data_IF_985179850720
#
_entry.id   IF_985179850720
#
_cell.length_a   1.000
_cell.length_b   1.000
_cell.length_c   1.000
_cell.angle_alpha   90.00
_cell.angle_beta   90.00
_cell.angle_gamma   90.00
#
_symmetry.space_group_name_H-M   'P 1'
#
loop_
_entity.id
_entity.type
_entity.pdbx_description
1 polymer ?
#
# COMPACT_ATOMS: atom_id res chain seq x y z
N UNK A 1 10.11 15.87 -14.45
CA UNK A 1 9.77 16.55 -13.52
C UNK A 1 9.16 15.34 -12.55
N UNK A 2 8.20 14.66 -13.09
CA UNK A 2 7.50 13.01 -12.48
C UNK A 2 8.22 12.57 -11.61
N UNK A 3 9.34 12.06 -12.23
CA UNK A 3 10.94 11.57 -11.13
C UNK A 3 11.15 12.23 -10.14
N UNK A 4 11.52 13.12 -10.16
CA UNK A 4 11.87 14.07 -8.81
C UNK A 4 10.78 14.29 -7.57
N UNK A 5 9.46 14.40 -8.51
CA UNK A 5 8.68 14.42 -7.49
C UNK A 5 8.39 13.04 -6.49
N UNK A 6 8.28 12.02 -7.28
CA UNK A 6 8.17 11.07 -6.75
C UNK A 6 9.64 10.43 -5.83
N UNK A 7 10.33 10.81 -6.63
CA UNK A 7 12.01 10.55 -5.93
C UNK A 7 12.00 11.20 -4.20
N UNK A 8 11.20 12.62 -4.22
CA UNK A 8 11.28 13.40 -2.94
C UNK A 8 9.85 12.67 -2.31
N UNK A 9 9.32 12.48 -2.53
CA UNK A 9 7.91 11.74 -2.41
C UNK A 9 8.07 10.17 -1.52
N UNK A 10 8.95 9.24 -2.15
CA UNK A 10 9.26 7.62 -1.26
C UNK A 10 10.55 8.34 -0.55
N UNK A 11 11.66 9.52 -0.36
CA UNK A 11 12.55 10.01 0.58
C UNK A 11 12.01 10.60 1.94
N UNK A 12 10.90 11.57 1.86
CA UNK A 12 10.62 12.40 2.97
C UNK A 12 9.80 11.37 3.95
N UNK A 13 9.55 10.33 3.38
CA UNK A 13 8.59 9.72 5.00
C UNK A 13 10.01 8.61 5.70
N UNK A 14 11.39 8.49 4.94
CA UNK A 14 12.30 7.12 5.23
C UNK A 14 13.10 8.76 6.13
N UNK A 15 13.33 9.46 5.63
CA UNK A 15 13.95 10.62 6.40
C UNK A 15 13.05 11.09 7.48
N UNK A 16 12.06 11.33 7.80
CA UNK A 16 11.23 11.69 8.61
C UNK A 16 10.99 10.63 9.83
N UNK A 17 10.97 9.47 9.73
CA UNK A 17 11.38 8.01 10.71
C UNK A 17 12.75 8.02 11.01
N UNK A 18 13.74 8.60 10.25
CA UNK A 18 15.30 8.80 10.20
C UNK A 18 15.63 9.64 11.46
N UNK A 19 15.31 10.71 11.61
CA UNK A 19 15.02 11.74 12.12
C UNK A 19 14.27 11.88 13.21
N UNK A 20 13.37 10.79 13.21
CA UNK A 20 12.68 10.58 14.67
C UNK A 20 13.53 9.35 15.59
N UNK A 21 14.59 8.90 14.72
CA UNK A 21 15.55 8.12 15.36
C UNK A 21 14.45 6.22 15.62
N UNK A 22 13.23 6.39 14.60
CA UNK A 22 12.19 5.05 14.67
C UNK A 22 12.64 4.26 13.43
N UNK A 23 13.54 4.69 12.47
CA UNK A 23 13.94 4.07 11.12
C UNK A 23 14.90 2.44 11.51
N UNK A 24 14.03 1.55 11.01
CA UNK A 24 15.08 0.20 10.69
C UNK A 24 16.03 0.13 9.97
N UNK A 25 16.88 -0.66 9.83
CA UNK A 25 18.41 -0.37 9.64
C UNK A 25 18.33 -0.47 7.90
N UNK A 26 17.55 -0.89 7.75
CA UNK A 26 17.89 -1.00 5.84
C UNK A 26 16.97 0.45 5.15
N UNK A 27 16.12 0.90 6.34
CA UNK A 27 14.86 2.10 5.43
C UNK A 27 15.70 3.20 4.45
N UNK A 28 16.64 4.02 4.79
CA UNK A 28 17.36 4.31 4.13
C UNK A 28 18.14 4.45 3.01
N UNK A 29 18.73 2.94 2.87
CA UNK A 29 19.69 2.12 1.92
C UNK A 29 18.60 1.72 1.02
N UNK A 30 16.88 1.67 0.99
CA UNK A 30 15.86 1.70 0.43
C UNK A 30 15.51 2.24 -0.52
N UNK A 31 16.20 3.61 -0.42
CA UNK A 31 15.76 4.78 -1.17
C UNK A 31 16.73 4.66 -2.68
N UNK A 32 17.74 4.05 -2.36
CA UNK A 32 18.56 3.89 -3.80
C UNK A 32 18.11 2.76 -4.30
N UNK A 33 18.21 1.58 -3.50
CA UNK A 33 17.50 0.51 -4.12
C UNK A 33 16.31 -0.07 -5.01
N UNK A 34 15.32 1.38 -4.46
CA UNK A 34 13.85 1.37 -5.46
C UNK A 34 14.32 2.54 -6.30
N UNK A 35 15.02 3.85 -6.37
CA UNK A 35 14.74 5.09 -7.23
C UNK A 35 15.58 4.92 -8.42
N UNK A 36 17.08 3.93 -7.57
CA UNK A 36 18.71 4.40 -9.24
C UNK A 36 17.54 3.67 -9.93
N UNK A 37 17.28 2.32 -10.30
CA UNK A 37 16.64 1.96 -11.04
C UNK A 37 15.80 2.18 -12.08
N UNK A 38 14.83 2.78 -11.75
CA UNK A 38 13.91 3.98 -11.78
C UNK A 38 14.17 5.46 -12.81
N UNK A 39 15.55 5.83 -12.26
CA UNK A 39 15.94 7.23 -12.79
C UNK A 39 16.42 6.27 -13.92
N UNK A 40 17.54 5.07 -14.17
CA UNK A 40 18.38 4.27 -15.33
C UNK A 40 17.00 4.62 -16.14
N UNK A 41 16.47 3.49 -15.87
CA UNK A 41 15.35 3.75 -17.04
C UNK A 41 14.49 4.46 -17.44
N UNK A 42 14.17 5.82 -17.15
CA UNK A 42 13.96 6.99 -17.57
C UNK A 42 14.81 7.43 -18.44
N UNK A 43 16.09 7.87 -18.05
CA UNK A 43 17.00 8.37 -18.51
C UNK A 43 17.14 7.32 -19.90
N UNK A 44 17.41 6.09 -20.12
CA UNK A 44 17.61 5.06 -21.23
C UNK A 44 16.57 5.08 -22.02
N UNK A 45 15.59 5.75 -21.63
CA UNK A 45 14.23 5.33 -22.53
C UNK A 45 14.52 6.76 -23.38
N UNK A 46 14.77 8.39 -22.64
CA UNK A 46 15.01 9.19 -23.16
C UNK A 46 15.92 9.33 -24.34
N UNK A 47 17.14 8.54 -23.95
CA UNK A 47 18.08 8.48 -25.34
C UNK A 47 17.76 7.18 -26.16
N UNK A 48 17.17 6.97 -25.88
CA UNK A 48 16.73 5.57 -27.02
C UNK A 48 15.20 6.62 -28.18
N UNK A 49 14.52 7.18 -27.39
CA UNK A 49 13.47 8.37 -28.15
C UNK A 49 14.27 9.55 -28.55
N UNK A 50 15.53 9.66 -28.27
CA UNK A 50 16.12 10.67 -28.68
C UNK A 50 17.14 10.15 -29.73
N UNK A 51 17.53 9.34 -29.98
CA UNK A 51 18.52 8.08 -31.01
C UNK A 51 17.53 7.47 -31.95
N UNK A 52 16.34 6.86 -31.75
CA UNK A 52 15.77 6.24 -32.76
C UNK A 52 14.59 6.58 -32.88
N UNK A 53 14.32 7.93 -33.52
CA UNK A 53 13.33 8.50 -34.20
C UNK A 53 12.31 9.03 -33.60
N UNK A 54 11.89 9.42 -32.63
CA UNK A 54 11.41 10.17 -31.23
C UNK A 54 10.10 8.87 -30.66
N UNK A 55 9.25 9.18 -29.97
CA UNK A 55 8.23 8.51 -28.71
C UNK A 55 7.27 7.67 -29.89
N UNK A 56 7.49 7.63 -31.18
CA UNK A 56 6.54 7.24 -32.03
C UNK A 56 6.97 5.88 -32.93
N UNK A 57 8.55 5.73 -32.32
CA UNK A 57 9.39 4.51 -32.81
C UNK A 57 9.62 3.49 -31.77
N UNK A 58 9.21 3.76 -30.86
CA UNK A 58 9.02 2.66 -29.64
C UNK A 58 7.82 1.63 -29.80
N UNK A 59 8.23 0.62 -29.90
CA UNK A 59 7.82 -0.80 -30.05
C UNK A 59 6.38 -1.46 -29.55
N UNK A 60 6.59 -0.47 -27.93
CA UNK A 60 5.58 -0.85 -26.56
C UNK A 60 4.37 0.19 -27.35
N UNK A 61 3.30 -0.64 -26.74
CA UNK A 61 1.70 0.08 -27.23
C UNK A 61 1.99 1.52 -26.67
N UNK A 62 0.60 2.00 -27.22
CA UNK A 62 0.47 3.71 -27.16
C UNK A 62 0.20 3.62 -25.59
N UNK A 63 -0.31 3.05 -25.16
CA UNK A 63 -1.07 2.78 -23.79
C UNK A 63 -0.20 2.76 -22.52
N UNK A 64 0.50 1.50 -22.88
CA UNK A 64 1.76 1.27 -21.94
C UNK A 64 3.07 2.21 -21.52
N UNK A 65 2.72 2.62 -23.03
CA UNK A 65 4.08 4.03 -22.94
C UNK A 65 3.53 5.01 -22.46
N UNK A 66 2.22 5.35 -22.63
CA UNK A 66 1.67 6.64 -21.32
C UNK A 66 1.72 6.18 -20.56
N UNK A 67 1.39 5.28 -19.42
CA UNK A 67 1.80 4.71 -18.05
C UNK A 67 2.58 4.73 -17.80
N UNK A 68 3.44 4.31 -18.36
CA UNK A 68 5.20 4.49 -18.41
C UNK A 68 5.46 5.63 -17.97
N UNK A 69 5.69 6.58 -18.69
CA UNK A 69 5.69 8.21 -18.74
C UNK A 69 5.14 8.55 -17.81
N UNK A 70 4.25 8.36 -17.17
CA UNK A 70 3.79 9.07 -16.04
C UNK A 70 4.03 8.21 -14.58
N UNK A 71 4.74 6.46 -14.97
CA UNK A 71 5.04 6.30 -13.81
C UNK A 71 3.97 5.68 -13.10
N UNK A 72 3.21 5.17 -13.86
CA UNK A 72 2.19 5.09 -12.90
C UNK A 72 2.30 3.17 -13.11
N UNK A 73 3.10 3.00 -13.60
CA UNK A 73 3.74 1.59 -13.74
C UNK A 73 4.23 1.01 -12.94
N UNK A 74 5.79 2.18 -11.96
CA UNK A 74 6.61 1.67 -11.25
C UNK A 74 6.28 1.05 -10.42
N UNK A 75 6.87 0.20 -9.64
CA UNK A 75 6.83 -0.81 -8.36
C UNK A 75 8.37 -1.29 -7.91
N UNK A 76 8.46 -1.61 -6.63
CA UNK A 76 9.19 -1.73 -5.96
C UNK A 76 9.76 -3.57 -5.49
N UNK A 77 9.52 -4.10 -6.53
CA UNK A 77 9.41 -5.47 -6.27
C UNK A 77 11.10 -6.25 -5.83
N UNK A 78 11.57 -6.66 -4.63
CA UNK A 78 12.76 -6.86 -4.04
C UNK A 78 13.06 -5.80 -3.35
N UNK A 79 12.85 -4.94 -3.36
CA UNK A 79 12.94 -3.72 -2.02
C UNK A 79 13.26 -4.02 -0.76
N UNK A 80 14.01 -3.75 0.06
CA UNK A 80 14.59 -4.46 1.28
C UNK A 80 13.97 -4.21 2.29
N UNK A 81 12.36 -3.54 2.20
CA UNK A 81 11.65 -2.84 3.00
C UNK A 81 10.01 -3.26 3.02
N UNK A 82 9.84 -4.27 1.43
CA UNK A 82 9.24 -4.83 0.98
C UNK A 82 9.21 -6.58 1.50
N UNK A 83 8.09 -7.03 2.22
CA UNK A 83 7.96 -8.15 1.95
C UNK A 83 8.36 -9.11 0.80
N UNK A 84 9.23 -10.24 0.30
CA UNK A 84 9.21 -11.30 -0.71
C UNK A 84 7.88 -11.68 -1.08
N UNK A 85 7.39 -11.19 -2.32
CA UNK A 85 6.53 -11.53 -3.21
C UNK A 85 6.78 -13.62 -3.23
N UNK A 86 5.17 -14.24 -2.88
CA UNK A 86 4.84 -15.84 -2.69
C UNK A 86 4.25 -15.80 -2.46
N UNK A 87 3.11 -16.08 -2.42
CA UNK A 87 1.45 -16.12 -2.31
C UNK A 87 0.43 -16.52 -3.84
N UNK A 88 1.05 -16.39 -4.82
CA UNK A 88 0.27 -16.70 -5.87
C UNK A 88 -0.96 -15.89 -6.43
N UNK A 89 -1.90 -14.82 -5.81
CA UNK A 89 -2.76 -13.90 -5.69
C UNK A 89 -2.43 -12.79 -7.13
N UNK A 90 -3.43 -12.95 -8.01
CA UNK A 90 -3.76 -11.89 -8.74
C UNK A 90 -4.00 -10.00 -8.94
N UNK A 91 -3.61 -10.28 -7.40
CA UNK A 91 -3.67 -8.54 -7.11
C UNK A 91 -2.76 -7.94 -6.82
N UNK A 92 -2.61 -7.23 -6.05
CA UNK A 92 -1.23 -6.21 -5.72
C UNK A 92 -0.79 -7.11 -4.53
N UNK A 93 0.82 -6.93 -4.88
CA UNK A 93 1.07 -7.61 -4.10
C UNK A 93 2.19 -6.37 -3.25
N UNK A 94 3.26 -7.55 -2.56
CA UNK A 94 4.72 -6.21 -1.99
C UNK A 94 5.49 -6.12 -2.88
N UNK A 95 5.68 -4.89 -2.92
CA UNK A 95 6.18 -3.47 -3.73
C UNK A 95 5.12 -3.07 -4.60
N UNK A 96 4.44 -3.60 -4.66
CA UNK A 96 3.19 -2.73 -5.81
C UNK A 96 2.44 -1.34 -5.32
N UNK A 97 1.93 -0.40 -6.15
CA UNK A 97 1.02 0.10 -5.65
C UNK A 97 0.02 0.27 -5.22
N UNK A 98 -0.40 0.29 -4.23
CA UNK A 98 -1.71 0.17 -3.64
C UNK A 98 -2.94 0.62 -5.35
N UNK A 99 -3.46 0.23 -5.58
CA UNK A 99 -4.59 0.83 -6.32
C UNK A 99 -6.00 1.45 -5.54
N UNK A 100 -6.35 2.29 -6.71
CA UNK A 100 -7.41 3.15 -5.44
C UNK A 100 -8.33 2.51 -6.00
N UNK A 101 -9.72 2.35 -5.46
CA UNK A 101 -11.22 1.95 -5.29
C UNK A 101 -12.18 3.03 -5.02
N UNK A 102 -13.21 3.12 -5.76
CA UNK A 102 -14.22 3.93 -4.86
C UNK A 102 -15.28 2.55 -4.46
N UNK A 103 -16.44 3.41 -4.10
CA UNK A 103 -17.59 2.58 -3.44
C UNK A 103 -17.88 1.98 -1.88
N UNK A 104 -16.39 2.91 -0.84
CA UNK A 104 -16.31 2.63 0.11
C UNK A 104 -17.34 3.47 0.92
N UNK A 105 -17.75 2.80 1.81
CA UNK A 105 -18.82 3.66 2.55
C UNK A 105 -19.08 3.57 4.03
N UNK A 106 -18.81 4.22 4.51
CA UNK A 106 -18.17 4.54 6.28
C UNK A 106 -19.47 5.15 6.70
N UNK A 107 -19.70 3.94 8.41
CA UNK A 107 -20.73 4.38 9.07
C UNK A 107 -21.50 5.92 9.41
N UNK A 108 -20.73 7.19 9.25
CA UNK A 108 -21.12 8.41 8.65
C UNK A 108 -21.45 8.87 7.60
N UNK A 109 -20.74 8.35 6.66
CA UNK A 109 -20.68 8.77 5.13
C UNK A 109 -22.23 8.49 4.44
N UNK A 110 -22.84 9.65 4.29
CA UNK A 110 -24.07 9.24 3.37
C UNK A 110 -23.22 8.81 1.78
N UNK A 111 -22.36 9.08 1.26
CA UNK A 111 -21.93 8.91 0.17
C UNK A 111 -20.76 7.90 -0.14
N UNK A 112 -20.74 7.19 -1.17
CA UNK A 112 -19.19 6.24 -1.41
C UNK A 112 -18.33 7.06 -2.07
N UNK A 113 -16.68 7.05 -1.03
CA UNK A 113 -15.88 7.51 -1.15
C UNK A 113 -14.58 6.32 -2.10
N UNK A 114 -13.34 7.43 -2.72
CA UNK A 114 -12.14 6.40 -2.41
C UNK A 114 -11.72 5.99 -1.42
N UNK A 115 -10.89 5.29 -1.42
CA UNK A 115 -9.84 4.25 -0.78
C UNK A 115 -8.47 5.38 -1.00
N UNK A 116 -8.01 5.93 -1.86
CA UNK A 116 -7.05 7.21 -1.77
C UNK A 116 -7.69 8.24 -0.53
N UNK A 117 -8.75 8.82 -0.42
CA UNK A 117 -9.72 9.32 0.51
C UNK A 117 -9.30 9.16 2.31
N UNK A 118 -9.28 7.74 2.09
CA UNK A 118 -9.42 7.25 3.05
C UNK A 118 -8.16 7.25 3.85
N UNK A 119 -7.34 6.88 2.95
CA UNK A 119 -5.57 6.74 3.44
C UNK A 119 -5.55 7.87 3.26
N UNK A 120 -5.63 9.38 2.68
CA UNK A 120 -5.17 10.65 2.55
C UNK A 120 -4.57 11.09 3.94
N UNK A 121 -3.90 11.65 3.95
CA UNK A 121 -3.29 12.54 4.92
C UNK A 121 -2.76 11.63 6.14
N UNK A 122 -2.45 10.54 6.34
CA UNK A 122 -2.21 9.25 6.96
C UNK A 122 -0.25 9.75 6.90
N UNK A 123 0.69 10.05 7.41
CA UNK A 123 1.82 10.33 7.34
C UNK A 123 2.91 9.27 7.86
N UNK A 124 2.23 7.72 8.61
CA UNK A 124 2.20 6.95 8.98
C UNK A 124 2.02 5.26 8.35
N UNK A 125 2.58 4.44 8.66
CA UNK A 125 1.90 3.27 7.71
C UNK A 125 0.66 2.97 7.93
N UNK A 126 0.11 2.01 7.33
CA UNK A 126 -1.68 1.87 7.02
C UNK A 126 -1.60 0.58 7.29
N UNK A 127 -1.95 -0.29 8.04
CA UNK A 127 -2.49 -1.67 8.11
C UNK A 127 -4.02 -1.79 7.34
N UNK A 128 -4.49 -2.23 6.37
CA UNK A 128 -5.54 -2.51 5.59
C UNK A 128 -5.83 -3.89 6.16
N UNK A 129 -6.91 -4.11 6.72
CA UNK A 129 -7.43 -5.57 7.06
C UNK A 129 -8.75 -5.32 6.21
N UNK A 130 -9.34 -6.52 5.65
CA UNK A 130 -9.77 -7.02 4.78
C UNK A 130 -10.96 -7.77 5.38
N UNK A 131 -12.35 -7.91 5.72
CA UNK A 131 -13.08 -8.96 6.25
C UNK A 131 -13.59 -9.32 5.55
N UNK A 132 -13.49 -10.51 4.99
CA UNK A 132 -13.91 -11.21 3.55
C UNK A 132 -15.23 -11.86 4.47
N UNK A 133 -16.27 -12.03 3.46
CA UNK A 133 -17.77 -13.27 3.80
C UNK A 133 -17.69 -14.29 4.56
N UNK A 134 -16.92 -14.46 5.12
CA UNK A 134 -16.47 -15.71 6.38
C UNK A 134 -16.75 -14.88 7.84
N UNK A 135 -17.06 -13.51 7.98
CA UNK A 135 -17.21 -12.71 9.14
C UNK A 135 -16.61 -12.43 10.12
N UNK A 136 -14.87 -12.72 9.71
CA UNK A 136 -13.88 -13.03 10.52
C UNK A 136 -13.68 -11.36 11.75
N UNK A 137 -14.68 -10.81 11.39
CA UNK A 137 -13.95 -8.97 12.00
C UNK A 137 -13.87 -8.81 13.24
N UNK A 138 -14.02 -9.67 14.05
CA UNK A 138 -13.46 -9.23 15.57
C UNK A 138 -12.02 -9.98 15.52
N UNK A 139 -11.69 -11.19 14.96
CA UNK A 139 -10.15 -11.49 14.76
C UNK A 139 -9.73 -10.10 13.78
N UNK A 140 -10.16 -9.54 13.03
CA UNK A 140 -9.38 -8.67 12.12
C UNK A 140 -9.10 -7.16 13.33
N UNK A 141 -10.43 -7.30 14.17
CA UNK A 141 -10.38 -5.94 15.21
C UNK A 141 -9.20 -6.51 16.47
N UNK A 142 -8.85 -7.60 16.73
CA UNK A 142 -7.76 -7.90 17.74
C UNK A 142 -6.74 -7.37 17.26
N UNK A 143 -6.73 -8.20 15.93
CA UNK A 143 -5.20 -7.94 14.76
C UNK A 143 -4.95 -6.47 14.83
N UNK A 144 -5.71 -5.61 14.78
CA UNK A 144 -5.64 -4.03 14.56
C UNK A 144 -5.45 -3.66 15.89
N UNK A 145 -5.87 -3.89 17.54
CA UNK A 145 -5.47 -3.67 18.38
C UNK A 145 -4.23 -4.10 18.94
N UNK A 146 -3.81 -5.12 18.57
CA UNK A 146 -2.46 -5.64 18.26
C UNK A 146 -1.02 -4.99 18.04
N UNK A 147 -1.26 -4.58 16.40
CA UNK A 147 -1.17 -3.88 15.43
C UNK A 147 -0.63 -2.51 16.25
N UNK A 148 -1.62 -1.91 16.50
CA UNK A 148 -1.53 -0.57 17.30
C UNK A 148 -0.74 -0.53 18.76
N UNK A 149 -1.15 -1.61 19.42
CA UNK A 149 -0.26 -1.93 20.75
C UNK A 149 1.37 -2.08 20.54
N UNK A 150 1.66 -2.99 19.45
CA UNK A 150 2.87 -3.15 19.41
C UNK A 150 3.84 -2.10 18.60
N UNK A 151 3.41 -1.26 18.07
CA UNK A 151 3.99 0.32 17.13
C UNK A 151 3.51 1.34 18.08
N UNK A 152 3.23 1.31 18.91
CA UNK A 152 2.75 2.29 19.83
C UNK A 152 1.54 3.61 19.28
N UNK A 153 1.16 2.85 18.41
CA UNK A 153 0.15 3.78 17.63
C UNK A 153 0.67 4.38 16.17
N UNK A 154 2.03 3.76 15.67
CA UNK A 154 2.35 4.62 14.78
C UNK A 154 2.59 3.91 13.65
N UNK A 155 1.78 2.68 13.70
CA UNK A 155 0.58 2.44 12.30
C UNK A 155 -0.51 2.51 12.51
N UNK A 156 -1.39 3.25 11.61
CA UNK A 156 -2.58 3.15 11.76
C UNK A 156 -3.19 1.98 10.98
N UNK A 157 -4.73 1.57 11.44
CA UNK A 157 -5.21 0.82 11.01
C UNK A 157 -6.51 1.39 9.90
N UNK A 158 -6.95 0.33 9.51
CA UNK A 158 -8.22 0.30 8.76
C UNK A 158 -8.68 -0.95 8.16
N UNK A 159 -10.46 -0.97 8.66
CA UNK A 159 -11.39 -1.97 8.35
C UNK A 159 -11.95 -1.99 6.74
N UNK A 160 -11.68 -2.80 6.23
CA UNK A 160 -12.77 -2.45 4.85
C UNK A 160 -13.59 -4.20 4.86
N UNK A 161 -14.69 -4.28 4.80
CA UNK A 161 -15.57 -5.27 5.30
C UNK A 161 -16.34 -5.25 4.07
N UNK A 162 -16.69 -6.75 3.17
CA UNK A 162 -17.17 -7.41 2.31
C UNK A 162 -18.85 -6.63 2.41
N UNK A 163 -19.30 -6.54 1.08
CA UNK A 163 -20.46 -5.61 0.97
C UNK A 163 -21.97 -6.83 2.15
N UNK A 164 -21.43 -7.77 2.45
CA UNK A 164 -22.35 -8.33 2.82
C UNK A 164 -22.11 -8.48 4.36
N UNK A 165 -21.15 -8.14 5.14
CA UNK A 165 -20.86 -8.48 6.59
C UNK A 165 -21.11 -7.13 7.02
N UNK A 166 -22.37 -7.61 8.28
CA UNK A 166 -22.49 -6.62 9.13
C UNK A 166 -21.86 -5.26 9.56
N UNK A 167 -22.40 -4.33 9.48
CA UNK A 167 -21.10 -3.22 10.28
C UNK A 167 -20.63 -3.69 11.81
N UNK A 168 -19.66 -3.90 11.98
CA UNK A 168 -18.81 -4.03 13.08
C UNK A 168 -18.44 -2.76 13.98
N UNK A 169 -19.30 -2.27 14.73
CA UNK A 169 -18.87 -0.85 15.37
C UNK A 169 -18.37 -1.30 16.46
N UNK A 170 -17.12 -1.13 17.00
CA UNK A 170 -16.31 -1.13 18.36
C UNK A 170 -17.22 -0.60 19.25
N UNK A 171 -17.06 -1.36 20.76
CA UNK A 171 -17.79 -0.63 21.80
C UNK A 171 -18.29 0.79 21.92
N UNK A 172 -16.76 1.56 21.93
CA UNK A 172 -17.03 2.75 21.91
C UNK A 172 -17.40 3.84 20.41
N UNK A 173 -17.42 2.93 19.23
CA UNK A 173 -17.66 3.68 17.96
C UNK A 173 -16.52 4.19 17.30
N UNK A 174 -15.21 4.24 17.57
CA UNK A 174 -13.97 4.73 17.59
C UNK A 174 -12.85 4.39 16.39
N UNK A 175 -12.57 3.09 17.21
CA UNK A 175 -11.46 2.23 16.37
C UNK A 175 -11.61 0.60 15.97
N UNK A 176 -11.37 0.07 15.32
CA UNK A 176 -10.83 0.62 14.30
C UNK A 176 -11.81 1.33 13.21
N UNK A 177 -10.96 1.94 12.41
CA UNK A 177 -12.04 2.79 11.56
C UNK A 177 -12.29 1.70 10.33
N UNK A 178 -14.08 1.71 10.09
CA UNK A 178 -14.38 0.67 9.09
C UNK A 178 -15.15 1.53 8.24
N UNK A 179 -14.58 0.28 7.31
CA UNK A 179 -15.69 0.85 5.57
C UNK A 179 -15.87 0.06 5.10
N UNK A 180 -17.24 -0.04 4.33
CA UNK A 180 -17.99 -0.89 3.56
C UNK A 180 -18.01 -1.32 2.23
N UNK A 181 -17.37 -2.11 1.70
CA UNK A 181 -17.08 -2.03 0.00
C UNK A 181 -18.61 -2.26 -0.33
N UNK A 182 -19.17 -1.39 -0.43
CA UNK A 182 -20.38 -1.29 -1.23
C UNK A 182 -20.59 -1.48 -2.49
N UNK A 183 -19.59 -1.42 -3.31
CA UNK A 183 -19.74 -1.81 -4.77
C UNK A 183 -19.24 -2.97 -4.92
N UNK A 184 -18.20 -3.90 -3.73
CA UNK A 184 -17.52 -4.52 -4.62
C UNK A 184 -16.31 -4.82 -5.28
N UNK A 185 -15.79 -3.11 -5.09
CA UNK A 185 -14.81 -2.60 -6.31
C UNK A 185 -13.54 -2.76 -5.10
N UNK A 186 -13.54 -2.66 -3.97
CA UNK A 186 -11.61 -3.20 -3.10
C UNK A 186 -11.80 -4.88 -3.65
N UNK A 187 -13.05 -5.75 -3.57
CA UNK A 187 -12.68 -7.07 -3.03
C UNK A 187 -12.12 -7.29 -4.44
N UNK A 188 -12.48 -7.04 -5.44
CA UNK A 188 -12.08 -7.22 -7.20
C UNK A 188 -10.92 -6.52 -7.71
N UNK A 189 -10.45 -5.44 -7.30
CA UNK A 189 -9.47 -4.32 -7.65
C UNK A 189 -8.03 -5.55 -6.84
N UNK A 190 -8.58 -5.31 -5.33
CA UNK A 190 -7.21 -6.42 -4.69
C UNK A 190 -7.38 -7.47 -4.87
N UNK A 191 -8.25 -8.62 -5.26
CA UNK A 191 -8.50 -9.39 -5.46
C UNK A 191 -8.78 -10.58 -4.20
N UNK A 192 -9.44 -10.18 -3.78
CA UNK A 192 -9.46 -10.55 -1.54
C UNK A 192 -11.03 -11.27 -1.75
N UNK A 193 -11.01 -12.29 -1.48
CA UNK A 193 -12.11 -13.22 -0.78
C UNK A 193 -12.39 -13.24 0.67
N UNK A 194 -11.43 -14.22 1.23
CA UNK A 194 -10.75 -14.24 2.49
C UNK A 194 -10.20 -12.90 3.26
N UNK A 195 -10.50 -13.32 4.45
CA UNK A 195 -9.54 -12.32 5.52
C UNK A 195 -8.16 -12.28 5.02
N UNK A 196 -7.77 -10.88 4.78
CA UNK A 196 -6.47 -10.33 4.34
C UNK A 196 -6.21 -9.39 4.75
N UNK A 197 -4.59 -9.35 4.85
CA UNK A 197 -4.13 -7.75 5.93
C UNK A 197 -2.91 -7.60 4.78
N UNK A 198 -3.13 -6.28 4.49
CA UNK A 198 -2.44 -5.34 3.59
C UNK A 198 -1.31 -4.37 4.40
N UNK A 199 -0.12 -4.40 5.05
CA UNK A 199 0.10 -3.12 5.05
C UNK A 199 0.71 -2.48 3.98
N UNK A 200 0.50 -0.85 3.91
CA UNK A 200 1.18 0.00 3.35
C UNK A 200 1.53 1.18 3.81
N UNK A 201 2.90 1.53 3.02
CA UNK A 201 3.85 2.30 3.28
C UNK A 201 3.43 4.23 3.25
N UNK A 202 3.70 4.78 3.57
CA UNK A 202 3.40 6.74 3.48
C UNK A 202 3.00 6.84 2.27
N UNK A 203 4.03 6.08 1.29
CA UNK A 203 3.76 6.99 -0.21
C UNK A 203 3.15 6.12 -1.01
N UNK A 204 2.15 5.21 -0.60
CA UNK A 204 0.87 4.71 -1.34
C UNK A 204 1.25 2.92 -1.62
N UNK A 205 2.79 2.72 -1.38
CA UNK A 205 2.89 0.80 -1.40
C UNK A 205 2.69 -0.11 -1.01
N UNK A 206 2.18 -0.90 -1.00
CA UNK A 206 2.37 -2.59 -0.50
C UNK A 206 3.22 -3.29 0.02
N UNK A 207 3.72 -3.24 1.43
CA UNK A 207 5.02 -3.63 1.82
C UNK A 207 4.92 -4.69 2.21
N UNK A 208 3.35 -5.27 2.55
CA UNK A 208 3.40 -6.77 3.21
C UNK A 208 1.61 -7.36 2.74
N UNK A 209 1.76 -8.10 2.64
CA UNK A 209 0.78 -8.92 2.33
C UNK A 209 0.11 -10.59 2.70
N UNK A 210 -1.15 -10.29 3.43
CA UNK A 210 -1.25 -12.02 4.32
C UNK A 210 -2.80 -12.27 3.73
N UNK A 211 -3.05 -13.65 3.72
CA UNK A 211 -3.89 -14.17 3.19
C UNK A 211 -4.04 -15.70 4.28
N UNK A 212 -4.23 -15.52 5.24
CA UNK A 212 -5.38 -14.29 6.65
C UNK A 212 -3.94 -13.95 7.50
N UNK A 213 -4.15 -12.69 7.67
CA UNK A 213 -2.93 -11.98 8.59
C UNK A 213 -2.79 -12.58 9.52
N UNK A 214 -1.45 -12.21 10.12
CA UNK A 214 -0.90 -12.94 11.69
C UNK A 214 -0.03 -11.76 12.18
N UNK A 215 0.03 -11.76 13.16
CA UNK A 215 0.45 -10.63 14.28
C UNK A 215 1.98 -11.19 14.07
N UNK A 216 2.08 -12.18 13.58
CA UNK A 216 3.80 -12.74 13.91
C UNK A 216 4.65 -12.50 12.78
N UNK A 217 3.87 -12.19 11.54
CA UNK A 217 4.62 -11.91 10.23
C UNK A 217 4.50 -10.70 9.93
N UNK A 218 3.28 -10.01 10.90
CA UNK A 218 3.41 -8.31 11.01
C UNK A 218 4.62 -7.77 11.75
N UNK A 219 4.97 -8.31 12.45
CA UNK A 219 5.32 -7.67 14.18
C UNK A 219 7.21 -7.97 13.18
N UNK A 220 7.48 -9.37 12.78
CA UNK A 220 8.80 -9.57 11.69
C UNK A 220 8.80 -8.52 10.84
N UNK A 221 7.76 -8.12 9.57
CA UNK A 221 7.68 -7.45 8.60
C UNK A 221 8.20 -5.46 9.41
N UNK A 222 7.59 -5.41 10.08
CA UNK A 222 7.58 -3.84 10.87
C UNK A 222 8.93 -3.88 11.75
N UNK A 223 9.68 -5.12 11.99
CA UNK A 223 10.73 -4.46 13.00
C UNK A 223 11.97 -4.60 11.69
N UNK A 224 11.81 -4.66 10.70
CA UNK A 224 12.51 -4.39 9.27
C UNK A 224 12.75 -3.00 9.01
N UNK A 225 11.28 -2.24 9.23
CA UNK A 225 11.09 -1.28 9.05
C UNK A 225 10.99 -0.02 9.82
N UNK A 226 10.72 -0.47 11.14
CA UNK A 226 10.38 0.28 12.38
C UNK A 226 11.69 -0.09 13.48
N UNK A 227 12.34 0.58 14.21
CA UNK A 227 12.74 0.68 15.24
C UNK A 227 11.75 0.34 16.78
N UNK A 228 11.00 -0.84 16.58
CA UNK A 228 10.17 -0.70 17.88
C UNK A 228 10.92 -1.71 19.08
#
# INVERSE_FOLDING_TARGET
MNTGIQDAYNLAWKLALAVAGTAGPHLLDSYDAERRPVGEEVVGRTVRHATAGGVQADPEEPRTLMLREAQLLVGYPGSPVVASRGSGHDGPDAGDRAPDCGGLVGSVATFPVRLFDVLRGRDTHTLLLYVGDGNDAESCVRLAEEAARLTHGEVGTCLVLHPDVAAHTGADGTFPQAWRDGRGEFGRVYVVRGTTGLLLRPDGYVSLRRTPPSVAELSAHLAGVLRT
#
